data_IF_908528432539
#
_entry.id   IF_908528432539
#
_cell.length_a   1.000
_cell.length_b   1.000
_cell.length_c   1.000
_cell.angle_alpha   90.00
_cell.angle_beta   90.00
_cell.angle_gamma   90.00
#
_symmetry.space_group_name_H-M   'P 1'
#
loop_
_entity.id
_entity.type
_entity.pdbx_description
1 polymer ?
#
# COMPACT_ATOMS: atom_id res chain seq x y z
N UNK A 1 -9.00 2.90 4.74
CA UNK A 1 -8.47 2.11 5.38
C UNK A 1 -7.38 2.24 6.79
N UNK A 2 -7.70 1.25 7.71
CA UNK A 2 -7.08 0.98 9.13
C UNK A 2 -6.92 -0.70 9.27
N UNK A 3 -5.69 -0.71 9.18
CA UNK A 3 -4.75 -1.65 9.84
C UNK A 3 -4.68 -2.05 10.94
N UNK A 4 -4.54 -3.43 11.07
CA UNK A 4 -3.96 -4.11 12.23
C UNK A 4 -5.39 -4.40 13.51
N UNK A 5 -6.13 -3.92 13.39
CA UNK A 5 -7.39 -3.41 14.32
C UNK A 5 -6.75 -3.26 15.55
N UNK A 6 -6.49 -2.27 16.02
CA UNK A 6 -6.15 -1.97 17.54
C UNK A 6 -7.34 -1.74 18.37
N UNK A 7 -7.12 -1.98 19.39
CA UNK A 7 -8.23 -1.73 20.53
C UNK A 7 -8.38 0.43 20.38
N UNK A 8 -7.66 0.61 20.46
CA UNK A 8 -7.17 2.10 20.91
C UNK A 8 -7.68 3.20 19.04
N UNK A 9 -7.75 2.65 17.87
CA UNK A 9 -8.89 2.62 17.13
C UNK A 9 -10.00 2.40 17.58
N UNK A 10 -10.96 1.02 17.62
CA UNK A 10 -12.61 1.46 18.67
C UNK A 10 -12.56 2.31 19.54
N UNK A 11 -11.52 2.47 20.41
CA UNK A 11 -11.55 3.18 21.68
C UNK A 11 -11.80 4.61 21.08
N UNK A 12 -11.21 5.47 20.15
CA UNK A 12 -10.63 7.09 19.92
C UNK A 12 -11.36 7.17 18.48
N UNK A 13 -11.35 6.57 17.40
CA UNK A 13 -11.85 6.63 15.98
C UNK A 13 -13.28 6.36 15.80
N UNK A 14 -13.21 5.27 15.78
CA UNK A 14 -14.74 5.08 15.58
C UNK A 14 -16.12 5.38 16.31
N UNK A 15 -16.24 5.40 17.54
CA UNK A 15 -17.51 6.80 17.97
C UNK A 15 -17.15 8.11 17.20
N UNK A 16 -16.40 8.64 16.37
CA UNK A 16 -16.54 9.53 15.29
C UNK A 16 -16.02 9.48 14.50
N UNK A 17 -16.13 8.56 13.78
CA UNK A 17 -16.54 7.70 12.03
C UNK A 17 -17.83 7.63 12.06
N UNK A 18 -18.38 6.10 13.32
CA UNK A 18 -19.52 5.87 13.58
C UNK A 18 -20.62 7.37 13.40
N UNK A 19 -20.64 7.88 14.10
CA UNK A 19 -21.72 9.57 14.39
C UNK A 19 -21.90 10.17 12.88
N UNK A 20 -20.55 10.54 12.37
CA UNK A 20 -20.44 11.16 10.39
C UNK A 20 -20.29 10.07 9.86
N UNK A 21 -21.02 9.05 10.02
CA UNK A 21 -20.87 7.71 8.64
C UNK A 21 -19.59 7.99 7.63
N UNK A 22 -18.72 7.95 8.43
CA UNK A 22 -17.30 7.87 7.44
C UNK A 22 -17.73 6.45 6.74
N UNK A 23 -17.19 6.17 5.45
CA UNK A 23 -16.98 4.91 4.84
C UNK A 23 -15.34 4.68 5.22
N UNK A 24 -14.71 3.23 5.66
CA UNK A 24 -13.75 2.89 5.85
C UNK A 24 -13.67 0.98 5.67
N UNK A 25 -12.42 0.60 5.48
CA UNK A 25 -11.87 -0.54 5.27
C UNK A 25 -11.34 -0.16 6.98
N UNK A 26 -11.64 -1.43 7.25
CA UNK A 26 -10.59 -2.26 8.84
C UNK A 26 -10.09 -3.21 8.47
N UNK A 27 -8.71 -3.85 7.87
CA UNK A 27 -7.89 -4.91 7.63
C UNK A 27 -7.49 -5.49 9.07
N UNK A 28 -7.94 -6.61 9.09
CA UNK A 28 -7.77 -7.54 10.75
C UNK A 28 -6.51 -8.65 10.85
N UNK A 29 -5.65 -8.66 10.97
CA UNK A 29 -4.69 -10.04 11.17
C UNK A 29 -5.47 -10.57 12.43
N UNK A 30 -5.46 -11.60 11.92
CA UNK A 30 -6.83 -12.64 12.64
C UNK A 30 -5.50 -13.59 14.02
N UNK A 31 -4.56 -13.55 14.01
CA UNK A 31 -4.14 -13.78 14.74
C UNK A 31 -4.08 -13.03 16.46
N UNK A 32 -3.84 -11.08 16.45
CA UNK A 32 -4.06 -10.86 17.20
C UNK A 32 -5.35 -10.24 17.93
N UNK A 33 -6.56 -10.58 17.00
CA UNK A 33 -7.95 -10.57 17.43
C UNK A 33 -8.41 -11.18 18.87
N UNK A 34 -8.08 -10.59 20.12
CA UNK A 34 -8.41 -10.64 21.05
C UNK A 34 -7.04 -10.86 21.95
N UNK A 35 -6.49 -10.02 21.51
CA UNK A 35 -5.15 -10.11 22.47
C UNK A 35 -4.72 -8.78 23.17
N UNK A 36 -3.86 -8.43 23.89
CA UNK A 36 -3.60 -6.87 24.47
C UNK A 36 -3.17 -6.02 23.19
N UNK A 37 -4.20 -4.68 23.42
CA UNK A 37 -3.95 -3.76 22.57
C UNK A 37 -5.24 -4.04 21.22
N UNK A 38 -5.63 -4.92 20.77
CA UNK A 38 -5.88 -5.58 20.31
C UNK A 38 -8.02 -5.44 19.95
N UNK A 39 -8.64 -5.36 19.20
CA UNK A 39 -10.00 -5.62 19.59
C UNK A 39 -10.39 -7.18 19.17
N UNK A 40 -11.61 -7.64 20.10
CA UNK A 40 -11.68 -8.61 20.20
C UNK A 40 -12.98 -9.23 18.91
N UNK A 41 -13.22 -10.22 18.25
CA UNK A 41 -14.21 -10.38 17.68
C UNK A 41 -15.57 -9.52 17.74
N UNK A 42 -16.31 -9.37 18.82
CA UNK A 42 -17.45 -9.11 19.22
C UNK A 42 -17.55 -7.69 18.69
N UNK A 43 -16.41 -6.44 19.12
CA UNK A 43 -15.75 -5.20 18.53
C UNK A 43 -15.62 -5.17 16.90
N UNK A 44 -15.21 -6.00 16.25
CA UNK A 44 -15.32 -6.32 15.23
C UNK A 44 -16.69 -6.35 14.18
N UNK A 45 -17.06 -8.16 15.23
CA UNK A 45 -18.74 -7.57 14.33
C UNK A 45 -19.47 -6.60 14.47
N UNK A 46 -19.34 -5.89 15.79
CA UNK A 46 -19.94 -4.54 15.84
C UNK A 46 -19.93 -3.29 14.43
N UNK A 47 -18.63 -3.54 14.39
CA UNK A 47 -18.65 -2.67 13.08
C UNK A 47 -19.22 -3.15 11.96
N UNK A 48 -18.65 -4.22 11.99
CA UNK A 48 -19.91 -4.97 10.59
C UNK A 48 -21.05 -4.88 10.37
N UNK A 49 -21.42 -4.26 11.04
CA UNK A 49 -23.12 -4.60 11.13
C UNK A 49 -23.55 -3.06 10.40
N UNK A 50 -22.32 -2.11 10.54
CA UNK A 50 -22.98 -0.74 9.72
C UNK A 50 -22.74 -0.54 8.34
N UNK A 51 -23.22 -0.02 7.45
CA UNK A 51 -23.40 -0.28 5.61
C UNK A 51 -22.09 0.34 5.23
N UNK A 52 -21.59 1.55 6.02
CA UNK A 52 -20.46 2.22 5.55
C UNK A 52 -18.78 1.59 6.14
N UNK A 53 -19.09 0.12 6.54
CA UNK A 53 -17.78 -0.20 7.14
C UNK A 53 -17.80 -1.60 6.31
N UNK A 54 -16.27 -2.01 5.56
CA UNK A 54 -16.02 -3.51 4.92
C UNK A 54 -15.19 -3.63 5.96
N UNK A 55 -14.81 -4.93 6.04
CA UNK A 55 -13.70 -5.85 7.40
C UNK A 55 -12.73 -6.41 5.71
N UNK A 56 -11.70 -6.01 6.23
CA UNK A 56 -10.66 -6.64 5.02
C UNK A 56 -9.83 -7.76 5.98
N UNK A 57 -8.63 -8.57 5.21
CA UNK A 57 -7.92 -9.36 5.87
C UNK A 57 -7.32 -8.79 5.57
N UNK A 58 -6.01 -8.78 6.51
CA UNK A 58 -4.68 -8.59 6.89
C UNK A 58 -3.72 -9.88 7.12
N UNK A 59 -3.75 -10.83 6.42
CA UNK A 59 -3.14 -12.48 6.89
C UNK A 59 -3.68 -12.75 8.53
N UNK A 60 -2.89 -13.95 9.04
CA UNK A 60 -3.12 -14.68 9.84
C UNK A 60 -1.64 -13.81 11.27
N UNK A 61 -0.70 -14.35 10.28
CA UNK A 61 0.44 -13.73 11.55
C UNK A 61 0.91 -12.54 11.33
N UNK A 62 0.92 -12.05 10.28
CA UNK A 62 1.26 -10.13 10.64
C UNK A 62 3.22 -10.48 10.37
N UNK A 63 3.10 -11.58 10.12
CA UNK A 63 4.60 -11.50 9.94
C UNK A 63 5.56 -11.19 8.24
N UNK A 64 7.00 -10.80 8.36
CA UNK A 64 7.12 -10.63 6.84
C UNK A 64 7.19 -11.52 6.10
N UNK A 65 5.62 -11.77 5.64
CA UNK A 65 5.30 -13.00 4.06
C UNK A 65 5.88 -12.90 3.36
N UNK A 66 6.60 -11.55 2.62
CA UNK A 66 7.05 -11.49 1.65
C UNK A 66 8.68 -12.35 1.02
N UNK A 67 8.91 -12.90 2.14
CA UNK A 67 10.14 -13.06 2.38
C UNK A 67 10.29 -14.97 2.50
N UNK A 68 8.58 -14.85 2.39
CA UNK A 68 8.38 -16.25 3.51
C UNK A 68 8.60 -17.10 1.45
N UNK A 69 8.49 -18.70 1.59
CA UNK A 69 7.91 -19.75 0.68
C UNK A 69 6.80 -19.46 0.18
N UNK A 70 6.19 -19.42 -1.14
CA UNK A 70 4.88 -19.70 -1.43
C UNK A 70 4.17 -20.50 -0.67
N UNK A 71 4.25 -21.73 -0.58
CA UNK A 71 3.79 -22.61 0.43
C UNK A 71 3.04 -21.84 2.01
N UNK A 72 4.31 -21.57 2.66
CA UNK A 72 3.95 -20.62 4.09
C UNK A 72 2.69 -19.24 3.76
N UNK A 73 3.35 -18.63 2.88
CA UNK A 73 2.47 -17.41 2.02
C UNK A 73 1.04 -17.85 2.38
N UNK A 74 0.53 -18.93 1.55
CA UNK A 74 -0.63 -19.35 1.23
C UNK A 74 -1.40 -20.36 2.69
N UNK A 75 -0.43 -20.31 3.33
CA UNK A 75 -0.77 -21.79 4.57
C UNK A 75 -1.55 -20.56 5.76
N UNK A 76 -0.46 -19.38 5.64
CA UNK A 76 -0.92 -18.00 6.45
C UNK A 76 -2.45 -17.38 5.93
N UNK A 77 -2.05 -17.27 4.88
CA UNK A 77 -3.46 -16.29 4.07
C UNK A 77 -4.95 -17.45 4.25
N UNK A 78 -4.60 -18.98 4.23
CA UNK A 78 -5.77 -19.68 3.90
C UNK A 78 -6.77 -19.83 5.43
N UNK A 79 -5.27 -19.76 6.52
CA UNK A 79 -5.93 -19.84 7.78
C UNK A 79 -7.05 -18.85 8.26
N UNK A 80 -6.48 -17.87 7.97
CA UNK A 80 -6.88 -16.18 8.14
C UNK A 80 -8.43 -16.24 7.33
N UNK A 81 -7.97 -16.52 6.15
CA UNK A 81 -9.53 -16.91 5.50
C UNK A 81 -11.04 -18.32 6.25
N UNK A 82 -10.32 -19.16 6.68
CA UNK A 82 -11.19 -20.01 7.50
C UNK A 82 -11.43 -19.38 8.63
N UNK A 83 -11.10 -18.52 9.43
CA UNK A 83 -11.31 -17.89 10.78
C UNK A 83 -12.19 -16.82 10.48
N UNK A 84 -12.32 -15.74 9.08
CA UNK A 84 -13.27 -15.10 8.89
C UNK A 84 -14.68 -15.43 8.74
N UNK A 85 -14.44 -16.66 7.39
CA UNK A 85 -15.63 -17.38 7.52
C UNK A 85 -16.28 -17.77 8.71
N UNK A 86 -15.43 -18.18 9.72
CA UNK A 86 -16.22 -18.89 11.00
C UNK A 86 -16.61 -17.80 11.96
N UNK A 87 -16.08 -16.59 11.69
CA UNK A 87 -16.69 -15.86 12.60
C UNK A 87 -17.24 -14.58 12.30
N UNK A 88 -17.22 -14.45 10.07
CA UNK A 88 -18.08 -13.01 9.76
C UNK A 88 -19.13 -14.09 8.88
N UNK A 89 -18.91 -15.06 8.75
CA UNK A 89 -19.37 -15.95 7.63
C UNK A 89 -19.38 -15.87 5.98
N UNK A 90 -18.16 -15.19 6.01
CA UNK A 90 -18.09 -14.66 4.48
C UNK A 90 -16.50 -14.87 4.46
N UNK A 91 -15.26 -14.88 3.02
CA UNK A 91 -14.26 -14.53 2.87
C UNK A 91 -14.41 -12.87 2.54
N UNK A 92 -13.55 -11.85 2.72
CA UNK A 92 -13.35 -10.71 2.54
C UNK A 92 -12.73 -11.01 0.69
N UNK A 93 -13.27 -9.69 -0.14
CA UNK A 93 -12.87 -9.66 -1.12
C UNK A 93 -11.37 -8.05 -1.07
N UNK A 94 -11.32 -8.12 0.16
CA UNK A 94 -10.40 -6.96 0.36
C UNK A 94 -9.16 -7.68 1.06
N UNK A 95 -7.73 -7.59 0.62
CA UNK A 95 -6.63 -7.65 1.37
C UNK A 95 -5.59 -6.36 1.57
N UNK A 96 -4.99 -6.50 2.55
CA UNK A 96 -3.96 -5.13 2.86
C UNK A 96 -2.57 -6.58 3.16
N UNK A 97 -1.55 -5.96 2.18
CA UNK A 97 0.01 -6.67 2.39
C UNK A 97 0.46 -6.35 3.99
N UNK A 98 0.83 -7.41 4.49
CA UNK A 98 1.59 -6.85 6.04
C UNK A 98 2.65 -5.81 5.52
N UNK A 99 3.34 -4.67 6.22
CA UNK A 99 3.96 -3.96 6.06
C UNK A 99 3.90 -3.06 4.40
N UNK A 100 2.82 -3.46 3.78
CA UNK A 100 2.53 -3.37 2.62
C UNK A 100 3.38 -3.65 1.58
N UNK A 101 4.03 -4.55 1.89
CA UNK A 101 5.33 -5.18 1.30
C UNK A 101 4.48 -6.92 0.27
N UNK A 102 5.22 -6.44 -1.06
CA UNK A 102 4.47 -7.81 -2.08
C UNK A 102 5.51 -7.77 -2.83
N UNK A 103 5.83 -9.28 -3.42
CA UNK A 103 6.19 -9.35 -4.59
C UNK A 103 5.27 -10.03 -5.65
N UNK A 104 5.69 -10.39 -6.82
CA UNK A 104 4.54 -10.74 -7.66
C UNK A 104 4.19 -12.77 -7.87
N UNK A 105 4.69 -12.69 -7.36
CA UNK A 105 4.37 -14.49 -6.33
C UNK A 105 3.42 -14.22 -5.27
N UNK A 106 3.63 -13.58 -4.16
CA UNK A 106 2.58 -13.32 -3.18
C UNK A 106 1.59 -12.50 -3.75
N UNK A 107 1.32 -11.41 -5.07
CA UNK A 107 0.19 -11.17 -5.37
C UNK A 107 -0.43 -11.77 -6.04
N UNK A 108 0.29 -12.92 -6.76
CA UNK A 108 -0.33 -14.01 -7.52
C UNK A 108 -1.18 -14.91 -6.54
N UNK A 109 -0.45 -15.77 -5.60
CA UNK A 109 -1.51 -16.67 -4.18
C UNK A 109 -2.74 -15.54 -3.94
N UNK A 110 -2.42 -14.09 -3.35
CA UNK A 110 -3.50 -13.27 -3.02
C UNK A 110 -5.27 -13.44 -4.25
N UNK A 111 -4.44 -13.47 -6.02
CA UNK A 111 -5.51 -13.49 -6.77
C UNK A 111 -5.94 -15.12 -6.80
N UNK A 112 -5.62 -16.04 -6.84
CA UNK A 112 -5.65 -17.99 -6.45
C UNK A 112 -6.63 -17.94 -5.56
N UNK A 113 -6.27 -16.95 -4.27
CA UNK A 113 -7.36 -17.32 -3.07
C UNK A 113 -8.86 -16.09 -3.09
N UNK A 114 -9.03 -15.66 -3.92
CA UNK A 114 -10.18 -15.08 -4.81
C UNK A 114 -10.37 -13.73 -4.12
N UNK A 115 -9.15 -13.19 -3.42
CA UNK A 115 -9.36 -11.72 -3.19
C UNK A 115 -9.62 -11.08 -4.61
N UNK A 116 -9.97 -9.45 -4.74
CA UNK A 116 -10.49 -8.62 -5.61
C UNK A 116 -9.41 -7.99 -5.57
N UNK A 117 -9.39 -7.13 -4.34
CA UNK A 117 -8.39 -6.10 -4.38
C UNK A 117 -7.55 -6.03 -3.57
N UNK A 118 -6.14 -5.68 -3.60
CA UNK A 118 -5.30 -5.48 -2.87
C UNK A 118 -4.57 -4.21 -2.44
N UNK A 119 -4.07 -4.04 -1.18
CA UNK A 119 -3.28 -3.18 -0.61
C UNK A 119 -1.89 -3.05 -0.26
N UNK A 120 -0.84 -2.20 -1.14
CA UNK A 120 0.18 -1.88 -0.47
C UNK A 120 0.02 -0.61 0.67
N UNK A 121 1.53 -0.41 0.59
CA UNK A 121 1.98 1.05 1.33
C UNK A 121 2.89 2.24 0.71
N UNK A 122 2.90 1.92 -0.48
CA UNK A 122 3.23 3.30 -1.51
C UNK A 122 2.29 3.93 -1.97
N UNK A 123 2.68 5.28 -1.75
CA UNK A 123 2.04 6.61 -1.55
C UNK A 123 1.83 6.81 -2.89
N UNK A 124 0.36 7.20 -2.86
CA UNK A 124 -0.57 7.19 -4.12
C UNK A 124 -2.15 7.58 -4.36
N UNK A 125 -2.92 8.17 -5.31
CA UNK A 125 -3.98 7.72 -5.41
C UNK A 125 -4.13 6.64 -6.08
N UNK A 126 -5.49 5.81 -6.05
CA UNK A 126 -6.26 5.04 -7.10
C UNK A 126 -6.90 5.82 -8.28
N UNK A 127 -6.89 5.19 -9.26
CA UNK A 127 -7.56 5.33 -10.21
C UNK A 127 -7.88 3.91 -11.05
N UNK A 128 -8.81 4.28 -12.07
CA UNK A 128 -9.51 2.95 -13.11
C UNK A 128 -7.86 2.24 -13.85
N UNK A 129 -6.76 2.87 -14.09
CA UNK A 129 -5.53 2.39 -14.47
C UNK A 129 -4.78 1.54 -14.10
N UNK A 130 -4.62 1.73 -12.26
CA UNK A 130 -3.72 0.99 -11.19
C UNK A 130 -4.33 -0.77 -11.20
N UNK A 131 -3.16 -1.38 -11.24
CA UNK A 131 -3.41 -2.85 -11.12
C UNK A 131 -4.16 -2.88 -9.46
N UNK A 132 -5.08 -3.09 -9.40
CA UNK A 132 -6.22 -3.52 -7.97
C UNK A 132 -5.80 -4.36 -7.04
N UNK A 133 -4.64 -5.18 -7.71
CA UNK A 133 -3.61 -5.45 -6.31
C UNK A 133 -2.27 -5.23 -5.79
N UNK A 134 -2.28 -3.96 -6.64
CA UNK A 134 -1.20 -3.06 -6.05
C UNK A 134 -1.85 -1.70 -5.72
N UNK A 135 -2.81 -1.72 -4.81
CA UNK A 135 -3.57 -0.42 -4.52
C UNK A 135 -2.34 0.57 -3.69
N UNK A 136 -2.10 1.68 -3.95
CA UNK A 136 -1.44 3.18 -3.64
C UNK A 136 -2.29 2.71 -2.10
N UNK A 137 -1.81 3.94 -0.95
CA UNK A 137 -2.46 4.47 -0.03
C UNK A 137 -1.16 5.28 0.41
N UNK A 138 -1.66 6.65 1.16
CA UNK A 138 -0.92 7.76 1.78
C UNK A 138 -0.59 7.13 2.96
N UNK A 139 0.45 6.92 4.11
CA UNK A 139 0.49 6.52 5.14
C UNK A 139 -0.27 8.15 6.33
N UNK A 140 -0.85 7.63 7.45
CA UNK A 140 -0.89 8.49 8.03
C UNK A 140 -0.97 8.00 9.58
N UNK A 141 0.08 8.70 10.38
CA UNK A 141 0.24 7.86 11.49
C UNK A 141 0.62 9.22 12.67
N UNK A 142 1.61 9.14 13.68
CA UNK A 142 1.73 10.47 14.50
C UNK A 142 2.97 11.15 14.04
N UNK A 143 4.14 10.46 13.05
CA UNK A 143 5.09 11.59 12.34
C UNK A 143 4.46 12.09 10.78
N UNK A 144 3.70 11.41 10.38
CA UNK A 144 2.70 11.96 9.16
C UNK A 144 1.29 12.31 8.89
N UNK A 145 0.77 12.68 10.10
CA UNK A 145 -0.82 12.45 10.66
C UNK A 145 -0.87 14.24 10.95
N UNK A 146 -0.02 15.13 10.35
CA UNK A 146 -0.37 17.01 10.24
C UNK A 146 -0.93 17.52 9.68
N UNK A 147 -2.05 18.11 10.24
CA UNK A 147 -3.15 18.84 9.01
C UNK A 147 -2.97 19.34 7.65
N UNK A 148 -1.46 20.03 7.77
CA UNK A 148 -1.40 20.54 6.55
C UNK A 148 -1.04 19.49 5.58
N UNK A 149 -0.21 18.26 5.49
CA UNK A 149 -0.12 17.20 4.45
C UNK A 149 -1.60 16.57 4.77
N UNK A 150 -2.35 16.58 5.63
CA UNK A 150 -3.26 15.80 5.37
C UNK A 150 -4.85 16.44 4.39
N UNK A 151 -4.39 18.14 4.45
CA UNK A 151 -4.92 19.32 3.49
C UNK A 151 -4.42 18.79 2.32
N UNK A 152 -3.40 18.30 1.87
CA UNK A 152 -2.46 18.30 0.60
C UNK A 152 -2.96 17.21 0.15
N UNK A 153 -2.73 15.55 1.22
CA UNK A 153 -3.32 14.84 0.45
C UNK A 153 -4.63 14.58 -0.06
N UNK A 154 -5.49 14.43 0.46
CA UNK A 154 -6.91 14.62 0.50
C UNK A 154 -7.27 15.12 -1.36
N UNK A 155 -6.70 16.39 -1.29
CA UNK A 155 -6.40 17.20 -3.04
C UNK A 155 -5.64 16.69 -4.06
N UNK A 156 -4.64 15.07 -3.89
CA UNK A 156 -3.45 14.83 -4.60
C UNK A 156 -4.85 14.19 -5.42
N UNK A 157 -4.53 14.12 -6.81
CA UNK A 157 -4.74 13.59 -8.22
C UNK A 157 -3.73 12.11 -7.92
N UNK A 158 -4.29 11.10 -9.17
CA UNK A 158 -3.48 10.33 -10.01
C UNK A 158 -2.45 10.86 -10.85
N UNK A 159 -1.20 10.32 -10.90
CA UNK A 159 -0.07 10.55 -11.50
C UNK A 159 -0.29 8.67 -12.90
N UNK A 160 -1.48 8.81 -13.68
CA UNK A 160 -1.92 7.89 -14.69
C UNK A 160 -0.36 7.40 -15.22
N UNK A 161 -0.27 6.31 -15.35
CA UNK A 161 1.09 5.61 -15.87
C UNK A 161 0.71 4.00 -16.61
N UNK A 162 1.08 4.19 -17.36
CA UNK A 162 1.21 2.36 -18.59
C UNK A 162 1.93 1.80 -17.89
N UNK A 163 2.80 1.44 -17.30
CA UNK A 163 4.00 0.61 -16.57
C UNK A 163 4.80 1.02 -15.80
N UNK A 164 5.15 0.49 -15.06
CA UNK A 164 7.20 0.55 -14.06
C UNK A 164 7.36 -0.90 -14.02
N UNK A 165 8.92 -0.32 -14.57
CA UNK A 165 9.48 -1.59 -14.80
C UNK A 165 10.88 -1.04 -13.46
N UNK A 166 11.17 -2.11 -12.65
CA UNK A 166 10.80 -3.44 -12.58
C UNK A 166 9.74 -3.72 -12.23
N UNK A 167 8.79 -4.71 -12.86
CA UNK A 167 7.47 -5.19 -12.27
C UNK A 167 7.67 -5.95 -10.81
N UNK A 168 8.64 -6.58 -10.77
CA UNK A 168 9.13 -7.06 -9.23
C UNK A 168 9.72 -6.22 -8.37
N UNK A 169 8.95 -5.90 -7.12
CA UNK A 169 8.85 -4.99 -6.03
C UNK A 169 10.00 -5.43 -5.21
N UNK A 170 10.21 -7.25 -4.85
CA UNK A 170 11.19 -8.30 -4.36
C UNK A 170 12.63 -7.57 -4.98
N UNK A 171 13.46 -6.90 -3.94
CA UNK A 171 15.01 -6.67 -4.87
C UNK A 171 15.63 -8.17 -4.52
N UNK A 172 16.52 -8.98 -5.20
CA UNK A 172 17.75 -9.17 -4.33
C UNK A 172 18.80 -8.50 -4.90
N UNK A 173 19.75 -8.87 -3.83
CA UNK A 173 21.05 -8.11 -3.23
C UNK A 173 21.85 -7.97 -4.83
N UNK A 174 21.55 -8.65 -6.15
CA UNK A 174 22.24 -8.19 -7.55
C UNK A 174 21.22 -6.96 -8.02
N UNK A 175 20.05 -7.10 -8.06
CA UNK A 175 19.21 -6.02 -8.68
C UNK A 175 19.08 -4.87 -7.80
N UNK A 176 19.37 -4.68 -6.87
CA UNK A 176 19.77 -3.21 -5.96
C UNK A 176 21.07 -2.22 -6.28
N UNK A 177 21.06 -1.30 -6.57
CA UNK A 177 19.39 -0.45 -6.79
C UNK A 177 18.78 -1.24 -8.52
N UNK A 178 17.86 -0.78 -8.53
CA UNK A 178 16.70 -1.11 -9.47
C UNK A 178 17.06 -0.29 -10.81
N UNK A 179 16.57 -0.21 -11.43
CA UNK A 179 16.75 0.16 -12.88
C UNK A 179 15.37 0.86 -13.15
N UNK A 180 14.71 1.96 -12.98
CA UNK A 180 13.44 2.29 -12.38
C UNK A 180 12.94 3.09 -13.66
N UNK A 181 11.70 2.17 -14.61
CA UNK A 181 11.46 3.35 -15.99
C UNK A 181 9.73 2.91 -15.95
N UNK A 182 9.17 4.40 -16.07
CA UNK A 182 7.69 4.49 -15.88
C UNK A 182 7.44 5.14 -17.51
N UNK A 183 6.39 4.42 -17.74
CA UNK A 183 5.83 4.82 -19.05
C UNK A 183 4.25 5.64 -18.84
N UNK A 184 4.07 7.07 -19.24
CA UNK A 184 3.02 7.44 -18.79
C UNK A 184 1.90 7.13 -20.22
N UNK A 185 0.83 7.93 -19.55
CA UNK A 185 -0.19 8.06 -20.83
C UNK A 185 -0.32 9.36 -21.29
N UNK A 186 -0.72 9.41 -22.37
CA UNK A 186 -0.35 10.47 -23.76
C UNK A 186 -1.25 11.84 -22.82
N UNK A 187 -2.37 11.81 -22.26
CA UNK A 187 -2.97 12.68 -21.33
C UNK A 187 -2.27 13.56 -20.05
N UNK A 188 -1.57 12.89 -19.77
CA UNK A 188 -0.54 13.35 -18.76
C UNK A 188 0.19 14.42 -19.59
N UNK A 189 0.19 15.85 -19.05
CA UNK A 189 0.94 17.09 -19.16
C UNK A 189 2.09 17.46 -18.23
N UNK A 190 2.81 18.28 -18.80
CA UNK A 190 3.57 18.40 -17.86
C UNK A 190 4.87 17.24 -17.13
N UNK A 191 5.26 16.34 -17.62
CA UNK A 191 5.96 14.81 -17.63
C UNK A 191 7.62 15.78 -17.55
N UNK A 192 7.83 16.75 -18.02
CA UNK A 192 9.46 17.34 -18.05
C UNK A 192 9.13 18.03 -16.73
N UNK A 193 8.36 18.67 -16.02
CA UNK A 193 8.51 19.13 -14.76
C UNK A 193 8.15 17.78 -13.35
N UNK A 194 8.33 16.74 -13.81
CA UNK A 194 7.88 15.79 -13.01
C UNK A 194 9.38 15.97 -11.83
N UNK A 195 9.08 15.95 -10.16
CA UNK A 195 10.42 15.41 -9.45
C UNK A 195 10.14 14.37 -8.74
N UNK A 196 10.98 13.18 -8.51
CA UNK A 196 11.18 12.32 -7.60
C UNK A 196 12.61 12.19 -6.69
N UNK A 197 12.00 11.55 -5.83
CA UNK A 197 12.74 11.91 -4.40
C UNK A 197 12.88 10.39 -4.10
N UNK A 198 13.87 9.89 -3.96
CA UNK A 198 14.04 7.75 -3.29
C UNK A 198 14.76 8.51 -1.56
N UNK A 199 14.78 7.17 -1.05
CA UNK A 199 15.51 7.05 -0.03
C UNK A 199 16.48 6.19 0.08
N UNK A 200 16.95 6.32 -0.80
CA UNK A 200 18.05 5.31 -0.94
C UNK A 200 19.02 5.91 -0.56
N UNK A 201 20.39 4.97 0.32
CA UNK A 201 21.04 5.04 1.13
C UNK A 201 20.64 5.52 3.01
N UNK A 202 19.11 5.27 2.86
CA UNK A 202 18.55 5.92 4.00
C UNK A 202 18.42 7.19 4.28
N UNK A 203 18.47 7.88 3.55
CA UNK A 203 18.74 9.83 2.92
C UNK A 203 17.53 9.75 2.13
N UNK A 204 16.58 10.74 2.13
CA UNK A 204 15.57 11.33 1.19
C UNK A 204 16.58 12.49 0.42
N UNK A 205 16.26 11.81 -0.80
CA UNK A 205 17.35 13.19 -1.59
C UNK A 205 16.06 13.07 -3.30
N UNK A 206 16.40 13.91 -3.92
CA UNK A 206 16.07 13.88 -4.95
C UNK A 206 16.68 13.36 -6.00
N UNK A 207 15.80 12.65 -6.87
CA UNK A 207 16.68 11.32 -7.84
C UNK A 207 16.89 12.08 -9.55
N UNK A 208 17.76 11.57 -10.19
CA UNK A 208 18.05 12.31 -11.41
C UNK A 208 16.95 11.43 -12.02
N UNK A 209 16.45 12.37 -13.21
CA UNK A 209 15.61 11.72 -13.63
C UNK A 209 15.96 11.74 -15.35
N UNK A 210 16.25 10.65 -16.25
CA UNK A 210 16.36 10.83 -17.60
C UNK A 210 14.64 10.67 -18.57
N UNK A 211 14.88 11.68 -19.93
CA UNK A 211 13.60 11.66 -20.44
C UNK A 211 13.79 10.96 -21.62
N UNK A 212 13.81 9.52 -21.86
CA UNK A 212 14.06 8.67 -22.42
C UNK A 212 13.34 9.42 -23.64
N UNK A 213 12.06 10.18 -23.84
CA UNK A 213 11.29 11.22 -24.82
C UNK A 213 9.95 11.65 -23.86
N UNK A 214 9.01 11.97 -24.95
CA UNK A 214 8.22 12.58 -23.62
C UNK A 214 7.32 11.96 -22.90
N UNK A 215 7.21 10.70 -23.44
CA UNK A 215 6.51 9.99 -22.28
C UNK A 215 6.92 8.55 -21.04
N UNK A 216 8.24 8.47 -21.35
CA UNK A 216 8.54 7.66 -20.89
C UNK A 216 10.50 8.78 -19.80
N UNK A 217 10.07 7.75 -18.62
CA UNK A 217 11.39 8.06 -18.08
C UNK A 217 12.05 7.10 -17.55
N UNK A 218 13.05 7.20 -17.09
CA UNK A 218 13.86 6.49 -16.70
C UNK A 218 14.70 6.97 -14.98
N UNK A 219 14.03 6.61 -13.84
CA UNK A 219 14.87 7.50 -12.55
C UNK A 219 15.97 6.55 -12.22
N UNK A 220 17.27 7.20 -11.83
CA UNK A 220 18.01 6.58 -11.41
C UNK A 220 18.86 6.91 -10.03
N UNK A 221 19.48 5.77 -9.66
CA UNK A 221 19.33 5.64 -8.43
C UNK A 221 21.16 5.58 -7.89
N UNK A 222 21.74 6.54 -7.41
CA UNK A 222 23.18 6.70 -7.14
C UNK A 222 23.49 5.40 -6.07
N UNK A 223 22.28 5.05 -5.64
CA UNK A 223 22.90 4.08 -4.14
C UNK A 223 22.15 3.10 -4.09
N UNK A 224 22.33 2.12 -3.73
CA UNK A 224 21.12 1.29 -2.95
C UNK A 224 20.73 1.52 -1.80
N UNK A 225 19.57 0.69 -2.17
CA UNK A 225 18.30 0.86 -0.82
C UNK A 225 19.10 -0.65 0.40
N UNK A 226 19.45 0.71 1.47
CA UNK A 226 20.36 -0.28 2.60
C UNK A 226 18.95 -1.05 3.86
N UNK A 227 17.63 -0.43 3.63
CA UNK A 227 17.17 -0.65 4.52
C UNK A 227 16.16 -1.97 4.14
N UNK A 228 15.22 -2.97 4.79
CA UNK A 228 14.20 -3.52 3.98
C UNK A 228 13.23 -2.52 3.21
N UNK A 229 13.26 -1.44 3.01
CA UNK A 229 12.73 -0.70 2.19
C UNK A 229 13.09 0.54 1.32
N UNK A 230 13.15 0.39 0.09
CA UNK A 230 13.29 1.08 -0.90
C UNK A 230 12.29 1.94 -1.36
N UNK A 231 11.69 3.34 -1.20
CA UNK A 231 10.71 4.21 -1.98
C UNK A 231 11.32 5.30 -2.42
N UNK A 232 10.42 5.01 -3.67
CA UNK A 232 10.61 5.99 -5.02
C UNK A 232 8.75 7.23 -4.83
N UNK A 233 9.32 8.52 -4.61
CA UNK A 233 8.04 8.93 -4.61
C UNK A 233 8.20 10.24 -5.81
N UNK A 234 7.24 10.18 -6.86
CA UNK A 234 7.76 11.24 -7.84
C UNK A 234 6.04 12.23 -8.03
N UNK A 235 6.19 13.29 -8.28
CA UNK A 235 5.49 14.62 -8.16
C UNK A 235 5.09 15.13 -9.63
N UNK A 236 4.06 15.73 -9.71
CA UNK A 236 3.65 16.90 -10.72
C UNK A 236 2.76 17.72 -10.29
N UNK A 237 3.35 19.26 -10.31
CA UNK A 237 2.41 20.05 -9.92
C UNK A 237 1.61 20.55 -10.92
N UNK A 238 0.18 20.69 -10.76
CA UNK A 238 -0.85 20.93 -11.93
C UNK A 238 -1.71 21.96 -11.51
N UNK A 239 -1.87 22.85 -12.16
CA UNK A 239 -3.09 23.93 -12.34
C UNK A 239 -4.26 23.75 -10.91
N UNK A 240 -4.17 25.11 -9.87
CA UNK A 240 -4.57 24.91 -9.22
C UNK A 240 -4.23 24.17 -7.80
N UNK A 241 -3.01 24.91 -7.96
CA UNK A 241 -2.05 24.32 -6.84
C UNK A 241 -2.47 22.87 -6.11
N UNK A 242 -2.79 21.87 -6.74
CA UNK A 242 -3.09 20.30 -6.61
C UNK A 242 -1.64 19.39 -7.22
N UNK A 243 -1.50 18.85 -6.66
CA UNK A 243 -0.14 17.38 -7.15
C UNK A 243 -0.75 16.28 -8.12
N UNK A 244 -0.03 15.88 -9.08
CA UNK A 244 -0.47 14.58 -8.85
C UNK A 244 0.63 13.57 -8.37
N UNK A 245 0.72 12.59 -7.78
CA UNK A 245 1.52 11.61 -7.12
C UNK A 245 1.46 10.14 -7.78
N UNK A 246 2.33 9.91 -7.23
CA UNK A 246 3.51 8.41 -8.18
C UNK A 246 4.34 7.80 -6.86
N UNK A 247 3.75 6.58 -6.09
CA UNK A 247 4.69 6.07 -5.06
C UNK A 247 5.19 5.09 -6.17
N UNK A 248 6.41 4.12 -5.24
CA UNK A 248 6.56 3.25 -5.75
C UNK A 248 7.47 2.82 -5.16
N UNK A 249 7.18 1.74 -4.29
CA UNK A 249 7.92 0.76 -2.73
C UNK A 249 8.64 -0.74 -3.53
N UNK A 250 9.79 -0.59 -3.09
CA UNK A 250 10.38 -1.71 -3.06
C UNK A 250 10.82 -2.75 -1.95
N UNK A 251 10.79 -4.06 -1.75
CA UNK A 251 11.39 -4.87 -0.64
C UNK A 251 12.76 -5.10 -1.14
N UNK A 252 13.70 -5.06 0.17
CA UNK A 252 15.10 -5.81 0.31
C UNK A 252 15.42 -6.80 1.00
N UNK A 253 15.23 -7.77 -0.18
CA UNK A 253 15.66 -9.61 0.35
C UNK A 253 16.63 -9.21 1.28
N UNK A 254 16.05 -9.67 2.62
CA UNK A 254 17.57 -9.69 3.68
C UNK A 254 18.41 -10.95 3.42
N UNK A 255 18.69 -11.70 2.28
CA UNK A 255 19.67 -12.75 2.18
C UNK A 255 19.90 -13.15 0.43
#
# INVERSE_FOLDING_TARGET
TIDDGFSSFYENAWPILKKNKIPFILFVNTREVGTFNYMNWQQIIELHKEDFVEIGNHSHSHEYLVDETSNVIKDDIVKSIEIFKNKLGYNSKFFSYPFGEYSLEFKKIIKELGFKYAFGQHSGVIDETKDYFEIPRFPINEKYGDLKRFQTLIKTLPLKYISILPKEKYLSLTNNPPIVKVKFFKDVKNINQINCYSNEGNVWRKSKINFINELNIQIILEEKFISERGRINCSIRVNGGFWRWLGIQFVIAEK
#
